data_IF_268276861837
#
_entry.id   IF_268276861837
#
_cell.length_a   1.000
_cell.length_b   1.000
_cell.length_c   1.000
_cell.angle_alpha   90.00
_cell.angle_beta   90.00
_cell.angle_gamma   90.00
#
_symmetry.space_group_name_H-M   'P 1'
#
loop_
_entity.id
_entity.type
_entity.pdbx_description
1 polymer ?
#
# COMPACT_ATOMS: atom_id res chain seq x y z
N UNK A 1 6.65 -9.38 14.41
CA UNK A 1 6.84 -9.10 12.87
C UNK A 1 7.75 -8.05 13.03
N UNK A 2 8.59 -8.48 12.00
CA UNK A 2 9.91 -6.75 11.80
C UNK A 2 10.26 -6.88 10.19
N UNK A 3 9.89 -5.63 9.89
CA UNK A 3 9.42 -5.52 7.87
C UNK A 3 11.03 -4.26 7.82
N UNK A 4 11.66 -5.11 6.83
CA UNK A 4 12.21 -3.92 6.23
C UNK A 4 12.31 -3.07 5.10
N UNK A 5 12.86 -2.10 4.47
CA UNK A 5 12.40 -2.22 3.10
C UNK A 5 14.07 -1.39 2.86
N UNK A 6 14.61 -1.61 1.51
CA UNK A 6 15.80 -1.30 1.18
C UNK A 6 15.77 -0.39 -0.29
N UNK A 7 14.27 -0.58 -0.99
CA UNK A 7 14.33 0.66 -2.18
C UNK A 7 13.20 1.60 -1.96
N UNK A 8 13.31 2.65 -2.60
CA UNK A 8 12.16 3.50 -3.08
C UNK A 8 10.88 2.83 -2.79
N UNK A 9 9.76 3.08 -2.86
CA UNK A 9 8.28 2.70 -2.83
C UNK A 9 8.35 3.30 -4.46
N UNK A 10 7.47 2.51 -5.67
CA UNK A 10 6.81 2.83 -6.64
C UNK A 10 5.97 3.64 -6.84
N UNK A 11 5.02 3.32 -6.15
CA UNK A 11 4.28 4.86 -5.62
C UNK A 11 3.25 4.56 -4.41
N UNK A 12 2.93 5.67 -3.74
CA UNK A 12 2.40 5.89 -2.42
C UNK A 12 0.59 5.64 -2.74
N UNK A 13 0.07 4.93 -1.76
CA UNK A 13 -1.61 5.19 -2.19
C UNK A 13 -2.62 5.17 -1.14
N UNK A 14 -3.25 5.88 -1.02
CA UNK A 14 -4.85 5.75 -0.26
C UNK A 14 -5.41 4.72 -0.87
N UNK A 15 -6.28 3.73 -0.44
CA UNK A 15 -7.42 2.88 -1.59
C UNK A 15 -8.73 2.78 -0.57
N UNK A 16 -9.98 3.41 -1.60
CA UNK A 16 -11.01 3.71 -0.72
C UNK A 16 -11.91 2.68 -0.68
N UNK A 17 -11.59 1.55 -1.72
CA UNK A 17 -12.51 0.22 -2.01
C UNK A 17 -13.03 0.07 -0.59
N UNK A 18 -14.08 -0.51 -0.08
CA UNK A 18 -14.80 -1.06 1.56
C UNK A 18 -14.17 -2.85 1.26
N UNK A 19 -13.35 -2.93 0.78
CA UNK A 19 -12.60 -4.22 0.87
C UNK A 19 -11.22 -3.81 1.68
N UNK A 20 -10.66 -2.88 1.66
CA UNK A 20 -9.37 -1.99 1.93
C UNK A 20 -9.50 -1.28 3.65
N UNK A 21 -11.35 -0.66 3.55
CA UNK A 21 -12.17 0.36 4.65
C UNK A 21 -12.64 -0.90 5.94
N UNK A 22 -12.70 -2.22 5.07
CA UNK A 22 -12.95 -3.61 6.02
C UNK A 22 -11.67 -3.63 6.67
N UNK A 23 -10.92 -4.49 5.64
CA UNK A 23 -9.30 -4.74 6.20
C UNK A 23 -8.62 -3.78 7.33
N UNK A 24 -8.60 -2.67 6.70
CA UNK A 24 -8.17 -1.45 7.74
C UNK A 24 -8.57 -0.79 8.78
N UNK A 25 -10.14 -1.76 9.00
CA UNK A 25 -10.92 -0.58 10.27
C UNK A 25 -10.84 0.67 9.99
N UNK A 26 -10.74 1.27 8.77
CA UNK A 26 -10.58 2.71 8.45
C UNK A 26 -11.49 3.26 7.19
N UNK A 27 -10.81 4.60 7.35
CA UNK A 27 -12.01 5.14 5.64
C UNK A 27 -11.17 5.00 4.72
N UNK A 28 -9.41 4.21 4.46
CA UNK A 28 -9.07 3.84 3.61
C UNK A 28 -7.91 2.87 4.06
N UNK A 29 -7.24 2.80 3.08
CA UNK A 29 -5.93 1.34 3.49
C UNK A 29 -4.68 2.65 3.02
N UNK A 30 -3.73 2.55 3.48
CA UNK A 30 -2.20 3.36 3.37
C UNK A 30 -1.70 2.05 2.49
N UNK A 31 -1.00 2.72 1.55
CA UNK A 31 -0.21 1.60 0.68
C UNK A 31 1.00 2.55 -0.10
N UNK A 32 2.53 1.56 0.35
CA UNK A 32 3.03 1.68 -0.07
C UNK A 32 3.64 0.27 -1.83
N UNK A 33 4.06 1.00 -2.45
CA UNK A 33 4.39 -0.10 -3.79
C UNK A 33 5.69 -0.69 -3.55
N UNK A 34 6.38 -1.27 -2.76
CA UNK A 34 7.68 -1.59 -2.72
C UNK A 34 8.62 -2.92 -3.75
N UNK A 35 9.16 -2.86 -4.41
CA UNK A 35 10.00 -3.97 -5.16
C UNK A 35 10.02 -5.07 -4.72
N UNK A 36 9.87 -6.59 -4.82
CA UNK A 36 9.70 -7.21 -4.13
C UNK A 36 11.73 -7.77 -3.86
N UNK A 37 12.38 -6.99 -4.36
CA UNK A 37 14.02 -7.26 -3.78
C UNK A 37 14.39 -6.05 -3.46
N UNK A 38 13.58 -4.80 -3.35
CA UNK A 38 13.39 -3.67 -1.93
C UNK A 38 12.56 -4.12 -0.54
N UNK A 39 12.09 -5.54 -0.27
CA UNK A 39 11.31 -6.04 0.99
C UNK A 39 11.79 -7.07 1.57
N UNK A 40 11.82 -6.68 2.56
CA UNK A 40 12.26 -7.81 3.42
C UNK A 40 11.40 -8.02 4.87
N UNK A 41 11.11 -9.85 5.59
CA UNK A 41 10.85 -9.77 6.55
C UNK A 41 12.15 -10.15 7.38
N UNK A 42 12.17 -9.15 8.47
CA UNK A 42 13.97 -9.74 9.23
C UNK A 42 13.68 -10.61 10.47
N UNK A 43 11.95 -10.49 10.79
CA UNK A 43 11.77 -11.38 12.30
C UNK A 43 9.98 -11.54 12.07
N UNK A 44 9.64 -12.86 12.08
CA UNK A 44 8.44 -13.74 12.51
C UNK A 44 8.13 -14.25 11.23
N UNK A 45 7.06 -15.11 11.08
CA UNK A 45 6.80 -15.32 10.13
C UNK A 45 4.97 -15.11 10.05
N UNK A 46 4.87 -14.38 8.89
CA UNK A 46 3.18 -13.65 8.85
C UNK A 46 2.21 -14.70 8.21
N UNK A 47 1.28 -14.86 9.03
CA UNK A 47 -0.24 -15.66 8.54
C UNK A 47 -1.30 -15.09 7.45
N UNK A 48 -1.79 -15.64 6.64
CA UNK A 48 -3.07 -14.68 5.50
C UNK A 48 -4.17 -15.01 6.72
N UNK A 49 -4.46 -13.99 5.66
CA UNK A 49 -5.57 -13.21 6.45
C UNK A 49 -6.76 -12.45 5.61
N UNK A 50 -7.49 -11.73 5.95
CA UNK A 50 -8.35 -10.49 5.10
C UNK A 50 -9.42 -11.19 3.97
N UNK A 51 -9.60 -10.69 2.84
CA UNK A 51 -10.95 -10.83 2.45
C UNK A 51 -10.61 -12.44 1.88
N UNK A 52 -9.63 -13.12 1.28
CA UNK A 52 -9.20 -14.45 1.19
C UNK A 52 -10.08 -14.27 -0.35
N UNK A 53 -8.60 -14.44 -1.23
CA UNK A 53 -9.13 -14.32 -2.68
C UNK A 53 -7.94 -14.22 -3.49
N UNK A 54 -7.20 -14.11 -4.67
CA UNK A 54 -6.60 -14.24 -5.47
C UNK A 54 -5.13 -13.63 -4.79
N UNK A 55 -5.47 -12.45 -4.45
CA UNK A 55 -3.94 -11.60 -3.99
C UNK A 55 -4.31 -12.47 -2.54
N UNK A 56 -2.71 -12.36 -1.69
CA UNK A 56 -2.54 -12.79 -0.48
C UNK A 56 -2.54 -11.84 0.55
N UNK A 57 -2.75 -11.44 1.71
CA UNK A 57 -2.75 -10.74 2.67
C UNK A 57 -2.37 -11.12 3.86
N UNK A 58 -0.95 -10.50 3.72
CA UNK A 58 -0.61 -11.34 4.86
C UNK A 58 -0.51 -10.45 6.15
N UNK A 59 -1.18 -11.17 7.06
CA UNK A 59 -1.06 -10.69 8.85
C UNK A 59 0.07 -10.76 9.79
N UNK A 60 0.04 -9.74 10.89
CA UNK A 60 0.98 -10.60 12.25
C UNK A 60 -0.12 -11.62 12.58
N UNK A 61 0.93 -12.97 13.76
CA UNK A 61 -0.58 -13.79 13.98
C UNK A 61 -0.68 -13.80 14.74
N UNK A 62 -0.11 -12.90 16.08
CA UNK A 62 -0.25 -11.92 17.07
C UNK A 62 -0.82 -10.94 17.59
N UNK A 63 -0.84 -9.68 16.81
CA UNK A 63 -1.77 -8.52 16.68
C UNK A 63 -2.72 -8.52 15.64
N UNK A 64 -2.93 -9.52 14.94
CA UNK A 64 -3.41 -9.62 13.76
C UNK A 64 -4.02 -8.22 12.94
N UNK A 65 -2.64 -7.43 12.76
CA UNK A 65 -2.44 -6.06 11.51
C UNK A 65 -2.20 -6.53 10.77
N UNK A 66 -2.86 -6.10 9.36
CA UNK A 66 -2.88 -6.65 8.10
C UNK A 66 -1.09 -5.29 7.68
N UNK A 67 -0.18 -6.37 7.04
CA UNK A 67 0.70 -5.87 7.12
C UNK A 67 1.34 -5.24 5.65
N UNK A 68 0.91 -6.61 4.80
CA UNK A 68 1.20 -5.98 3.26
C UNK A 68 0.45 -7.33 2.69
N UNK A 69 0.26 -7.12 1.09
CA UNK A 69 -0.36 -7.67 0.41
C UNK A 69 0.30 -8.23 -1.18
N UNK A 70 0.87 -9.45 -1.17
CA UNK A 70 1.56 -9.75 -2.68
C UNK A 70 -0.01 -9.66 -3.89
N UNK A 71 -0.32 -9.57 -4.32
CA UNK A 71 -1.08 -8.95 -5.54
C UNK A 71 -1.09 -10.70 -6.32
N UNK A 72 -2.10 -11.14 -6.72
CA UNK A 72 -1.70 -12.05 -7.91
C UNK A 72 -1.20 -11.54 -8.99
N UNK A 73 -0.11 -12.60 -9.95
CA UNK A 73 0.10 -12.48 -11.03
C UNK A 73 1.37 -11.24 -10.53
N UNK A 74 1.64 -10.35 -9.81
CA UNK A 74 2.36 -9.40 -9.68
C UNK A 74 3.47 -9.57 -8.92
N UNK A 75 4.12 -11.10 -8.57
CA UNK A 75 5.56 -10.81 -7.83
C UNK A 75 6.56 -9.83 -7.55
N UNK A 76 7.16 -9.23 -8.78
CA UNK A 76 8.17 -8.29 -8.80
C UNK A 76 7.82 -6.85 -7.87
N UNK A 77 6.58 -6.69 -6.94
CA UNK A 77 6.40 -5.93 -5.76
C UNK A 77 5.44 -6.44 -5.01
N UNK A 78 5.35 -5.48 -3.48
CA UNK A 78 4.20 -6.06 -2.49
C UNK A 78 4.03 -4.72 -2.11
N UNK A 79 2.72 -4.40 -2.13
CA UNK A 79 2.17 -3.57 -1.21
C UNK A 79 2.05 -3.88 0.40
N UNK A 80 3.29 -2.83 0.80
CA UNK A 80 3.41 -2.44 2.07
C UNK A 80 2.22 -1.74 2.95
N UNK A 81 1.87 -1.68 3.82
CA UNK A 81 1.19 -0.90 4.71
C UNK A 81 2.66 0.00 5.52
N UNK A 82 2.28 1.37 5.14
CA UNK A 82 3.74 2.10 5.59
C UNK A 82 3.62 2.20 6.89
N UNK A 83 2.43 2.59 7.63
CA UNK A 83 2.58 2.22 9.19
C UNK A 83 2.91 1.33 10.19
N UNK A 84 3.42 0.34 9.07
CA UNK A 84 4.13 -1.23 9.39
C UNK A 84 5.86 -0.80 9.69
N UNK A 85 6.42 -0.04 9.06
CA UNK A 85 7.51 0.82 9.68
C UNK A 85 7.78 1.28 10.60
N UNK A 86 8.80 1.26 11.69
CA UNK A 86 8.86 1.90 12.86
C UNK A 86 8.84 3.59 12.33
N UNK A 87 9.16 4.28 11.00
CA UNK A 87 9.55 5.54 11.04
C UNK A 87 8.72 5.92 9.87
N UNK A 88 7.28 5.75 9.75
CA UNK A 88 6.31 6.02 9.11
C UNK A 88 5.88 7.36 8.31
N UNK A 89 7.16 8.31 8.91
CA UNK A 89 6.31 9.94 8.95
C UNK A 89 6.98 10.37 6.97
N UNK A 90 7.63 9.52 6.31
CA UNK A 90 8.10 9.94 5.15
C UNK A 90 7.08 9.48 3.89
N UNK A 91 5.69 8.60 4.56
CA UNK A 91 4.72 8.67 3.75
C UNK A 91 3.64 9.07 3.43
N UNK A 92 3.73 10.12 2.25
CA UNK A 92 2.08 10.68 2.14
C UNK A 92 1.63 10.13 1.08
N UNK A 93 0.32 9.71 0.90
CA UNK A 93 -0.65 8.97 -0.41
C UNK A 93 -0.14 10.01 -1.33
N UNK A 94 0.16 9.47 -3.03
CA UNK A 94 0.28 9.95 -3.82
C UNK A 94 -0.45 10.04 -5.14
N UNK A 95 -1.25 9.13 -4.90
CA UNK A 95 -2.46 8.41 -5.75
C UNK A 95 -3.91 8.40 -4.64
N UNK A 96 -4.94 8.39 -4.55
CA UNK A 96 -6.36 7.84 -4.36
C UNK A 96 -6.90 6.76 -5.43
N UNK A 97 -7.76 6.25 -4.94
CA UNK A 97 -7.85 5.18 -5.70
C UNK A 97 -9.00 5.01 -5.39
N UNK A 98 -10.34 4.48 -5.91
CA UNK A 98 -11.55 3.37 -5.54
C UNK A 98 -12.51 5.09 -4.88
N UNK A 99 -12.58 6.51 -5.35
CA UNK A 99 -13.18 7.45 -4.31
C UNK A 99 -14.03 7.41 -4.78
N UNK A 100 -14.74 6.39 -5.95
CA UNK A 100 -16.35 6.27 -5.99
C UNK A 100 -17.21 5.86 -4.78
N UNK A 101 -16.20 5.08 -3.81
CA UNK A 101 -16.44 4.26 -2.77
C UNK A 101 -16.01 4.82 -0.84
N UNK A 102 -15.43 6.05 -1.76
CA UNK A 102 -15.19 6.47 -0.39
C UNK A 102 -16.00 7.26 0.23
N UNK A 103 -16.00 7.75 1.99
CA UNK A 103 -16.49 8.40 2.57
C UNK A 103 -16.55 9.53 2.44
N UNK A 104 -17.65 10.43 2.22
CA UNK A 104 -17.77 11.87 1.98
C UNK A 104 -17.33 12.58 3.16
N UNK A 105 -16.48 12.37 4.02
CA UNK A 105 -15.72 13.55 5.12
C UNK A 105 -14.86 12.70 4.80
N UNK A 106 -14.23 11.99 4.52
CA UNK A 106 -12.64 11.57 4.29
C UNK A 106 -11.73 12.00 3.01
N UNK A 107 -10.98 13.01 3.79
CA UNK A 107 -10.15 13.54 2.71
C UNK A 107 -8.63 13.33 2.70
N UNK A 108 -7.69 13.39 2.02
CA UNK A 108 -6.64 12.75 1.63
C UNK A 108 -5.48 13.97 0.92
N UNK A 109 -3.93 14.15 1.13
CA UNK A 109 -3.30 14.99 0.77
C UNK A 109 -2.80 14.42 -1.52
N UNK A 110 -3.81 13.10 -1.46
CA UNK A 110 -3.34 12.77 -2.81
C UNK A 110 -3.19 13.32 -3.93
N UNK A 111 -1.90 14.08 -4.69
CA UNK A 111 -1.88 14.76 -5.86
C UNK A 111 -2.84 14.34 -7.05
N UNK A 112 -2.96 12.87 -7.04
CA UNK A 112 -4.28 12.30 -8.16
C UNK A 112 -5.03 11.55 -7.99
N UNK A 113 -6.18 11.72 -8.16
CA UNK A 113 -7.40 10.87 -7.36
C UNK A 113 -8.44 9.89 -8.62
N UNK A 114 -8.67 9.10 -8.36
CA UNK A 114 -9.25 7.78 -9.32
C UNK A 114 -10.65 7.67 -8.66
N UNK A 115 -11.42 7.71 -9.26
CA UNK A 115 -12.53 6.66 -8.84
C UNK A 115 -12.53 4.85 -8.82
N UNK A 116 -12.32 5.01 -9.68
CA UNK A 116 -11.22 3.43 -9.75
C UNK A 116 -10.04 2.95 -9.58
N UNK A 117 -9.03 2.07 -10.02
CA UNK A 117 -7.82 1.89 -10.27
C UNK A 117 -7.68 3.03 -11.74
N UNK A 118 -6.28 3.69 -11.50
CA UNK A 118 -5.95 3.66 -12.73
C UNK A 118 -5.78 3.02 -13.96
N UNK A 119 -6.24 3.45 -15.52
CA UNK A 119 -5.77 2.43 -16.59
C UNK A 119 -3.87 2.44 -16.50
N UNK A 120 -3.69 0.99 -16.98
CA UNK A 120 -2.57 0.27 -16.64
C UNK A 120 -1.30 1.06 -17.53
N UNK A 121 -1.82 1.80 -18.60
CA UNK A 121 -1.24 2.62 -19.64
C UNK A 121 -0.72 4.17 -18.56
N UNK A 122 -0.95 4.18 -17.38
CA UNK A 122 -1.02 5.48 -17.02
C UNK A 122 -0.33 5.22 -15.39
N UNK A 123 0.45 4.31 -15.23
CA UNK A 123 1.11 3.88 -14.14
C UNK A 123 2.67 4.44 -14.85
N UNK A 124 3.18 4.53 -15.87
CA UNK A 124 4.56 4.22 -16.20
C UNK A 124 5.02 6.14 -15.85
N UNK A 125 3.61 6.69 -15.97
CA UNK A 125 3.95 8.21 -15.81
C UNK A 125 3.58 8.69 -14.57
N UNK A 126 2.86 8.22 -13.68
CA UNK A 126 2.50 8.07 -12.37
C UNK A 126 4.11 7.58 -11.50
N UNK A 127 4.51 6.44 -11.55
CA UNK A 127 5.63 6.24 -11.00
C UNK A 127 6.77 7.14 -11.09
N UNK A 128 7.12 7.88 -12.64
CA UNK A 128 7.93 8.46 -13.03
C UNK A 128 7.76 9.82 -12.17
N UNK A 129 6.58 10.53 -12.25
CA UNK A 129 6.27 11.83 -11.52
C UNK A 129 6.61 11.23 -9.99
N UNK A 130 6.12 10.53 -9.37
CA UNK A 130 6.46 9.62 -8.28
C UNK A 130 7.96 10.28 -7.83
N UNK A 131 8.60 9.67 -8.65
CA UNK A 131 10.12 9.36 -8.23
C UNK A 131 10.64 10.53 -8.09
N UNK A 132 10.13 11.51 -9.18
CA UNK A 132 11.02 12.94 -8.98
C UNK A 132 10.78 14.03 -7.97
N UNK A 133 9.30 13.63 -7.16
CA UNK A 133 8.82 14.32 -6.04
C UNK A 133 9.12 13.80 -4.29
N UNK A 134 9.31 12.20 -4.68
CA UNK A 134 9.71 11.09 -3.62
C UNK A 134 11.26 11.92 -2.81
N UNK A 135 11.61 12.04 -1.61
CA UNK A 135 12.22 11.54 -0.58
C UNK A 135 12.81 10.66 -0.17
N UNK A 136 13.91 10.18 -0.37
CA UNK A 136 14.17 8.78 0.39
C UNK A 136 13.20 8.93 1.73
N UNK A 137 12.99 7.55 1.71
CA UNK A 137 12.93 7.45 3.85
C UNK A 137 14.45 7.27 3.90
N UNK A 138 14.56 7.91 5.02
CA UNK A 138 15.91 7.99 6.29
C UNK A 138 15.84 6.61 6.81
#
# INVERSE_FOLDING_TARGET
MRLKISAKPLLTMACHCTGCQTMSASAYSLSAAIRSDGFEITLGEPVIGGLHGASKHFFCPHCMSWMFTRPEGLDWFVNLRPTMLDEPGWFTPFIETWTSEKLPWATTPAVHSYEALPAFEEYEGLVAEFAETASLPT
#
